data_IF_552866371265
#
_entry.id   IF_552866371265
#
_cell.length_a   1.000
_cell.length_b   1.000
_cell.length_c   1.000
_cell.angle_alpha   90.00
_cell.angle_beta   90.00
_cell.angle_gamma   90.00
#
_symmetry.space_group_name_H-M   'P 1'
#
loop_
_entity.id
_entity.type
_entity.pdbx_description
1 polymer ?
#
# COMPACT_ATOMS: atom_id res chain seq x y z
N UNK A 1 22.31 1.65 -1.69
CA UNK A 1 21.22 2.49 -2.40
C UNK A 1 21.79 2.90 -3.64
N UNK A 2 20.74 3.42 -4.65
CA UNK A 2 20.78 3.57 -5.78
C UNK A 2 20.86 5.01 -5.75
N UNK A 3 21.93 6.05 -6.58
CA UNK A 3 21.47 7.44 -6.74
C UNK A 3 20.35 7.64 -7.19
N UNK A 4 19.63 8.98 -6.80
CA UNK A 4 18.51 9.35 -7.53
C UNK A 4 18.95 9.54 -8.99
N UNK A 5 19.73 10.08 -9.59
CA UNK A 5 20.17 10.06 -11.15
C UNK A 5 19.97 9.03 -11.99
N UNK A 6 20.45 7.81 -11.31
CA UNK A 6 19.85 6.23 -11.78
C UNK A 6 18.70 5.66 -11.77
N UNK A 7 17.79 6.42 -10.62
CA UNK A 7 16.50 6.15 -10.89
C UNK A 7 15.63 6.99 -12.21
N UNK A 8 16.51 8.11 -11.75
CA UNK A 8 15.73 8.89 -13.25
C UNK A 8 16.00 8.28 -14.32
N UNK A 9 17.54 8.22 -15.16
CA UNK A 9 17.98 7.56 -16.25
C UNK A 9 17.00 6.18 -16.44
N UNK A 10 16.64 5.29 -15.14
CA UNK A 10 15.95 4.03 -15.40
C UNK A 10 14.57 4.46 -15.58
N UNK A 11 13.62 5.44 -15.03
CA UNK A 11 12.58 5.74 -15.79
C UNK A 11 12.55 6.40 -17.04
N UNK A 12 13.48 7.13 -17.48
CA UNK A 12 13.62 7.96 -19.06
C UNK A 12 14.02 7.12 -19.84
N UNK A 13 14.27 5.64 -19.55
CA UNK A 13 15.30 4.55 -20.86
C UNK A 13 13.92 3.91 -21.17
N UNK A 14 12.84 4.18 -20.72
CA UNK A 14 11.62 3.48 -21.17
C UNK A 14 11.19 4.26 -22.05
N UNK A 15 10.27 3.61 -22.93
CA UNK A 15 9.76 4.00 -24.51
C UNK A 15 8.23 4.15 -24.13
N UNK A 16 8.03 4.22 -23.02
CA UNK A 16 6.19 4.18 -22.79
C UNK A 16 6.08 5.17 -21.60
N UNK A 17 5.03 5.53 -21.44
CA UNK A 17 4.82 6.18 -19.80
C UNK A 17 4.66 5.41 -19.14
N UNK A 18 5.79 5.56 -17.54
CA UNK A 18 5.85 5.02 -16.43
C UNK A 18 5.79 5.08 -15.25
N UNK A 19 6.34 4.62 -14.56
CA UNK A 19 6.36 4.75 -12.76
C UNK A 19 7.19 3.53 -12.45
N UNK A 20 8.20 4.37 -11.25
CA UNK A 20 8.98 3.43 -10.33
C UNK A 20 8.72 3.95 -8.82
N UNK A 21 8.33 2.70 -8.06
CA UNK A 21 8.37 3.47 -6.45
C UNK A 21 9.80 2.36 -5.55
N UNK A 22 9.84 2.64 -4.49
CA UNK A 22 10.59 2.19 -3.62
C UNK A 22 10.04 1.22 -2.90
N UNK A 23 10.75 -0.13 -2.20
CA UNK A 23 10.35 -1.27 -1.47
C UNK A 23 10.66 0.03 -0.32
N UNK A 24 9.25 -0.24 0.61
CA UNK A 24 9.10 0.24 2.01
C UNK A 24 9.95 -1.13 3.07
N UNK A 25 10.82 -0.47 3.96
CA UNK A 25 10.99 -1.87 5.18
C UNK A 25 10.82 -1.44 6.49
N UNK A 26 10.71 -2.22 6.72
CA UNK A 26 10.71 -3.73 7.09
C UNK A 26 9.75 -4.21 6.29
N UNK A 27 8.72 -3.90 5.82
CA UNK A 27 7.77 -4.41 4.94
C UNK A 27 6.70 -3.12 3.88
N UNK A 28 5.94 -3.68 2.99
CA UNK A 28 5.55 -2.62 2.35
C UNK A 28 4.09 -1.96 2.73
N UNK A 29 4.36 -1.21 3.41
CA UNK A 29 2.74 -0.47 4.16
C UNK A 29 1.95 0.07 3.49
N UNK A 30 2.14 0.37 2.15
CA UNK A 30 1.09 1.17 1.80
C UNK A 30 -0.04 0.02 0.54
N UNK A 31 -0.55 -0.93 1.24
CA UNK A 31 -1.74 -2.06 0.87
C UNK A 31 -2.67 -1.36 -0.13
N UNK A 32 -3.48 0.18 0.49
CA UNK A 32 -4.57 0.30 -0.43
C UNK A 32 -4.31 0.85 -1.30
N UNK A 33 -3.12 1.09 -2.13
CA UNK A 33 -2.50 1.66 -3.04
C UNK A 33 -2.23 0.67 -3.85
N UNK A 34 -1.84 -0.36 -3.30
CA UNK A 34 -1.06 -1.65 -4.57
C UNK A 34 -2.00 -2.35 -4.87
N UNK A 35 -1.90 -2.58 -6.02
CA UNK A 35 -2.67 -3.66 -7.11
C UNK A 35 -1.01 -4.43 -7.77
N UNK A 36 -1.00 -5.48 -7.80
CA UNK A 36 -0.03 -6.34 -8.42
C UNK A 36 -0.55 -7.90 -8.44
N UNK A 37 -0.86 -8.33 -9.44
CA UNK A 37 -1.27 -9.36 -9.70
C UNK A 37 -0.72 -11.06 -8.81
N UNK A 38 0.02 -10.61 -8.78
CA UNK A 38 1.08 -11.81 -7.91
C UNK A 38 1.44 -11.75 -6.21
N UNK A 39 0.44 -10.38 -6.10
CA UNK A 39 0.83 -10.39 -4.22
C UNK A 39 -0.51 -9.92 -3.95
N UNK A 40 -1.15 -8.67 -4.35
CA UNK A 40 -2.70 -8.03 -4.13
C UNK A 40 -2.99 -8.13 -5.27
N UNK A 41 -4.52 -8.01 -5.63
CA UNK A 41 -5.09 -7.32 -6.70
C UNK A 41 -6.50 -7.09 -6.73
N UNK A 42 -6.73 -6.77 -5.07
CA UNK A 42 -7.81 -6.28 -4.53
C UNK A 42 -7.57 -5.30 -3.93
N UNK A 43 -9.08 -4.57 -3.78
CA UNK A 43 -9.78 -3.00 -3.10
C UNK A 43 -9.18 -3.49 -1.90
N UNK A 44 -8.38 -3.27 -0.90
CA UNK A 44 -8.50 -3.69 0.59
C UNK A 44 -9.21 -2.53 1.21
N UNK A 45 -9.04 -1.00 0.46
CA UNK A 45 -9.85 0.02 1.50
C UNK A 45 -11.12 -0.43 1.27
N UNK A 46 -11.90 -0.47 0.50
CA UNK A 46 -13.11 -0.52 0.03
C UNK A 46 -13.59 -1.79 0.89
N UNK A 47 -12.79 -2.71 1.07
CA UNK A 47 -13.20 -3.96 2.14
C UNK A 47 -13.11 -4.12 3.37
N UNK A 48 -12.09 -3.26 3.86
CA UNK A 48 -11.94 -2.34 4.90
C UNK A 48 -13.24 -1.83 5.65
N UNK A 49 -13.59 -0.51 4.55
CA UNK A 49 -14.30 0.24 4.78
C UNK A 49 -15.91 -0.61 5.00
N UNK A 50 -16.15 -1.45 4.04
CA UNK A 50 -17.24 -2.16 3.95
C UNK A 50 -17.41 -2.99 4.82
N UNK A 51 -16.40 -3.73 5.13
CA UNK A 51 -16.39 -4.10 6.72
C UNK A 51 -16.67 -3.73 8.11
N UNK A 52 -16.38 -2.52 7.98
CA UNK A 52 -16.13 -1.91 9.09
C UNK A 52 -17.49 -1.25 9.58
N UNK A 53 -18.56 -0.98 8.35
CA UNK A 53 -19.50 -0.50 8.75
C UNK A 53 -20.54 -1.79 9.38
N UNK A 54 -20.46 -2.60 9.02
CA UNK A 54 -21.39 -4.05 9.29
C UNK A 54 -20.80 -4.87 10.14
N UNK A 55 -19.73 -4.72 10.85
CA UNK A 55 -18.90 -5.63 11.85
C UNK A 55 -18.02 -5.07 12.62
N UNK A 56 -19.08 -4.53 13.51
CA UNK A 56 -18.05 -3.74 14.37
C UNK A 56 -16.83 -4.48 15.42
N UNK A 57 -16.99 -5.99 15.83
CA UNK A 57 -16.18 -6.56 16.49
C UNK A 57 -15.07 -7.24 15.64
N UNK A 58 -15.35 -7.11 14.26
CA UNK A 58 -14.31 -7.95 13.41
C UNK A 58 -13.65 -7.46 12.62
N UNK A 59 -12.94 -5.96 12.97
CA UNK A 59 -12.24 -5.01 12.14
C UNK A 59 -11.03 -5.56 12.12
N UNK A 60 -10.54 -5.83 13.49
CA UNK A 60 -9.14 -6.42 13.57
C UNK A 60 -9.07 -7.61 12.47
N UNK A 61 -9.54 -8.55 12.85
CA UNK A 61 -9.39 -9.56 11.78
C UNK A 61 -9.03 -9.55 10.81
N UNK A 62 -10.59 -8.55 10.36
CA UNK A 62 -10.21 -8.37 8.75
C UNK A 62 -9.53 -7.39 8.23
N UNK A 63 -8.53 -6.72 9.30
CA UNK A 63 -7.26 -6.18 8.81
C UNK A 63 -6.05 -6.61 8.94
N UNK A 64 -6.11 -8.09 9.64
CA UNK A 64 -5.65 -9.07 9.64
C UNK A 64 -5.15 -9.43 7.89
N UNK A 65 -6.08 -9.94 7.63
CA UNK A 65 -6.56 -10.76 6.71
C UNK A 65 -6.16 -9.81 4.81
N UNK A 66 -6.54 -8.46 5.22
CA UNK A 66 -7.35 -7.57 3.94
C UNK A 66 -6.30 -6.44 3.67
N UNK A 67 -4.65 -6.53 4.90
CA UNK A 67 -3.96 -5.94 5.04
C UNK A 67 -2.65 -6.27 5.56
N UNK A 68 -2.77 -7.08 6.90
CA UNK A 68 -1.19 -7.20 7.64
C UNK A 68 -0.75 -8.63 6.34
N UNK A 69 -1.53 -9.25 6.35
CA UNK A 69 -0.72 -10.93 5.70
C UNK A 69 0.11 -10.20 4.70
N UNK A 70 -0.65 -9.17 4.11
CA UNK A 70 0.07 -9.04 2.71
C UNK A 70 1.42 -8.10 2.61
N UNK A 71 1.18 -7.49 4.09
CA UNK A 71 2.17 -6.95 4.22
C UNK A 71 3.26 -7.45 4.98
N UNK A 72 3.42 -8.96 5.63
CA UNK A 72 4.51 -9.76 5.85
C UNK A 72 5.24 -10.58 4.75
N UNK A 73 4.17 -10.26 3.19
CA UNK A 73 5.22 -11.59 2.13
C UNK A 73 6.22 -10.89 1.39
N UNK A 74 6.54 -9.60 1.63
CA UNK A 74 7.74 -9.00 1.16
C UNK A 74 9.20 -9.49 0.98
N UNK A 75 9.37 -10.64 1.81
CA UNK A 75 10.40 -11.72 1.58
C UNK A 75 10.70 -12.46 0.22
N UNK A 76 9.13 -12.73 0.04
CA UNK A 76 9.15 -13.46 -1.76
C UNK A 76 9.58 -12.82 -2.55
N UNK A 77 9.40 -11.46 -2.23
CA UNK A 77 9.65 -10.37 -3.68
C UNK A 77 11.42 -10.10 -3.66
N UNK A 78 12.10 -10.05 -2.85
CA UNK A 78 13.32 -9.54 -2.51
C UNK A 78 14.30 -10.23 -4.10
N UNK A 79 14.09 -10.78 -4.57
CA UNK A 79 14.91 -11.09 -5.99
C UNK A 79 14.74 -10.37 -7.19
N UNK A 80 13.39 -9.42 -7.34
CA UNK A 80 13.26 -8.83 -8.71
C UNK A 80 12.13 -7.85 -8.48
N UNK A 81 12.41 -7.11 -9.72
CA UNK A 81 11.62 -6.11 -9.31
C UNK A 81 9.95 -6.19 -9.44
N UNK A 82 9.11 -5.58 -9.12
CA UNK A 82 7.79 -6.58 -8.92
C UNK A 82 6.98 -5.30 -9.80
N UNK A 83 6.40 -6.21 -10.88
CA UNK A 83 5.42 -5.61 -12.00
C UNK A 83 4.40 -5.19 -11.21
N UNK A 84 3.17 -4.12 -11.11
CA UNK A 84 2.32 -3.44 -10.52
C UNK A 84 1.26 -2.80 -11.36
N UNK A 85 0.28 -2.94 -11.21
CA UNK A 85 -0.72 -1.85 -11.92
C UNK A 85 -0.71 -0.67 -10.92
N UNK A 86 -0.20 -0.57 -9.87
CA UNK A 86 -0.46 0.52 -8.56
C UNK A 86 0.38 0.25 -7.87
N UNK A 87 1.02 1.21 -7.36
CA UNK A 87 1.79 1.04 -6.01
C UNK A 87 1.91 2.37 -4.99
N UNK A 88 2.31 2.79 -4.23
CA UNK A 88 2.81 4.24 -3.41
C UNK A 88 3.94 3.53 -2.21
N UNK A 89 4.88 4.23 -2.23
CA UNK A 89 6.10 3.72 -1.22
C UNK A 89 6.33 4.58 -0.34
N UNK A 90 5.80 6.13 -1.01
CA UNK A 90 6.44 8.08 -0.15
C UNK A 90 6.76 8.42 -0.90
N UNK A 91 7.11 7.85 -2.24
CA UNK A 91 7.54 8.59 -3.09
C UNK A 91 7.31 8.01 -4.52
N UNK A 92 7.08 8.90 -5.67
CA UNK A 92 7.27 7.85 -7.00
C UNK A 92 7.83 8.38 -8.49
N UNK A 93 8.90 8.10 -9.00
CA UNK A 93 9.30 8.77 -9.96
C UNK A 93 8.56 8.42 -11.13
N UNK A 94 8.02 9.05 -11.99
CA UNK A 94 7.25 8.56 -13.21
C UNK A 94 7.12 9.74 -14.70
N UNK A 95 7.76 9.03 -15.57
CA UNK A 95 7.78 9.02 -17.13
C UNK A 95 6.58 9.74 -17.78
N UNK A 96 5.79 10.80 -18.32
CA UNK A 96 5.26 11.17 -19.08
C UNK A 96 5.25 12.06 -20.42
N UNK A 97 4.88 10.53 -20.74
CA UNK A 97 5.10 10.55 -22.95
C UNK A 97 4.14 11.78 -23.13
N UNK A 98 3.05 11.96 -23.02
CA UNK A 98 2.08 12.56 -23.83
C UNK A 98 1.04 13.64 -23.07
N UNK A 99 0.30 13.50 -22.11
CA UNK A 99 -0.54 14.09 -21.54
C UNK A 99 0.04 13.65 -19.97
N UNK A 100 0.07 14.57 -18.79
CA UNK A 100 0.10 14.77 -17.52
C UNK A 100 -1.20 14.28 -16.86
N UNK A 101 -0.98 12.83 -16.50
CA UNK A 101 -2.01 12.54 -15.65
C UNK A 101 -2.71 13.25 -14.99
N UNK A 102 -4.04 13.77 -14.20
CA UNK A 102 -4.82 13.69 -14.01
C UNK A 102 -5.27 13.18 -12.13
N UNK A 103 -4.56 14.10 -11.11
CA UNK A 103 -4.87 13.38 -10.02
C UNK A 103 -6.48 13.83 -9.61
N UNK A 104 -7.13 12.56 -9.37
CA UNK A 104 -8.42 13.19 -9.02
C UNK A 104 -8.89 12.11 -8.35
N UNK A 105 -9.96 12.39 -7.27
CA UNK A 105 -10.49 11.50 -6.31
C UNK A 105 -11.59 10.75 -7.09
N UNK A 106 -12.33 9.56 -6.30
CA UNK A 106 -13.44 9.30 -7.08
C UNK A 106 -14.27 10.35 -6.25
N UNK A 107 -15.65 11.17 -7.41
CA UNK A 107 -16.82 11.34 -7.14
C UNK A 107 -17.88 10.76 -6.29
N UNK A 108 -18.12 9.65 -7.19
CA UNK A 108 -18.89 9.03 -6.13
C UNK A 108 -18.96 8.24 -5.24
N UNK A 109 -17.40 7.87 -4.30
CA UNK A 109 -16.96 7.19 -3.04
C UNK A 109 -15.69 7.33 -2.95
N UNK A 110 -15.10 8.47 -2.64
CA UNK A 110 -13.45 9.15 -2.20
C UNK A 110 -13.12 8.36 -0.62
N UNK A 111 -13.50 7.55 -0.35
CA UNK A 111 -13.07 6.51 0.73
C UNK A 111 -13.01 5.44 0.50
N UNK A 112 -13.59 4.80 -1.01
CA UNK A 112 -13.15 3.26 -1.32
C UNK A 112 -12.29 2.85 -1.76
N UNK A 113 -11.48 4.18 -2.47
CA UNK A 113 -10.51 3.70 -3.51
C UNK A 113 -9.20 4.61 -3.14
N UNK A 114 -8.09 4.37 -3.17
CA UNK A 114 -7.02 5.36 -2.83
C UNK A 114 -6.64 6.05 -3.96
N UNK A 115 -6.12 7.16 -4.17
CA UNK A 115 -6.02 8.50 -5.30
C UNK A 115 -5.22 8.21 -6.28
N UNK A 116 -3.80 7.16 -5.58
CA UNK A 116 -2.95 6.58 -5.67
C UNK A 116 -3.38 5.62 -7.36
N UNK A 117 -4.62 5.12 -7.29
CA UNK A 117 -4.72 3.59 -7.79
C UNK A 117 -5.29 4.17 -9.19
N UNK A 118 -6.07 5.40 -9.55
CA UNK A 118 -6.70 6.17 -10.26
C UNK A 118 -5.78 7.06 -10.82
N UNK A 119 -4.82 7.29 -10.27
CA UNK A 119 -3.89 8.34 -11.10
C UNK A 119 -2.51 6.90 -11.46
N UNK A 120 -1.82 5.89 -11.25
CA UNK A 120 -1.53 4.94 -11.59
C UNK A 120 -2.12 4.06 -12.48
N UNK A 121 -2.99 3.87 -12.81
CA UNK A 121 -3.94 3.62 -14.19
C UNK A 121 -3.64 4.14 -15.55
N UNK A 122 -3.29 5.31 -15.55
CA UNK A 122 -3.01 6.06 -16.52
C UNK A 122 -1.55 5.57 -17.40
N UNK A 123 -0.82 4.65 -16.52
CA UNK A 123 0.68 4.67 -16.85
C UNK A 123 0.72 3.33 -17.38
N UNK A 124 1.55 3.23 -18.53
CA UNK A 124 1.57 1.65 -19.25
C UNK A 124 2.31 0.90 -18.50
N UNK A 125 3.21 0.96 -17.67
CA UNK A 125 4.37 0.23 -16.90
C UNK A 125 4.78 1.00 -15.97
N UNK A 126 4.06 0.24 -14.93
CA UNK A 126 4.91 0.60 -13.41
C UNK A 126 5.72 -0.83 -12.52
N UNK A 127 6.97 -0.33 -11.86
CA UNK A 127 7.44 -1.09 -11.16
C UNK A 127 7.93 -0.99 -9.89
N UNK A 128 8.14 -1.45 -8.86
CA UNK A 128 8.62 -1.69 -7.40
C UNK A 128 9.89 -2.07 -7.68
N UNK A 129 10.61 -1.21 -7.33
CA UNK A 129 12.38 -1.27 -7.95
C UNK A 129 12.88 -2.09 -6.55
N UNK A 130 13.27 -3.27 -6.65
CA UNK A 130 13.90 -3.84 -5.09
C UNK A 130 15.19 -2.98 -4.66
N UNK A 131 15.78 -2.72 -5.38
CA UNK A 131 17.40 -1.98 -4.77
C UNK A 131 16.88 -0.31 -4.55
N UNK A 132 15.59 0.09 -4.65
CA UNK A 132 15.05 1.07 -3.88
C UNK A 132 14.40 0.87 -2.91
N UNK A 133 14.94 1.42 -1.59
CA UNK A 133 14.40 0.97 -0.29
C UNK A 133 14.00 2.24 0.66
N UNK A 134 13.09 2.20 1.43
CA UNK A 134 12.39 3.45 1.74
C UNK A 134 12.22 3.22 2.98
N UNK A 135 12.59 3.48 4.64
CA UNK A 135 11.74 2.89 5.91
C UNK A 135 10.19 3.44 5.67
N UNK A 136 9.27 2.52 5.78
CA UNK A 136 8.02 2.80 6.23
C UNK A 136 7.53 3.34 7.43
N UNK A 137 6.83 4.25 7.28
CA UNK A 137 6.81 5.53 7.85
C UNK A 137 6.48 5.34 9.35
N UNK A 138 6.78 5.79 10.50
CA UNK A 138 6.34 5.65 11.88
C UNK A 138 4.96 5.12 12.56
N UNK A 139 4.27 5.85 11.98
CA UNK A 139 2.80 5.23 12.20
C UNK A 139 2.03 3.67 11.65
N UNK A 140 2.97 3.30 10.76
CA UNK A 140 2.73 2.13 10.05
C UNK A 140 2.80 1.43 10.32
N UNK A 141 4.07 1.53 11.47
CA UNK A 141 5.10 0.02 12.38
C UNK A 141 4.81 -0.04 13.77
N UNK A 142 3.50 1.02 14.84
CA UNK A 142 3.19 0.19 15.74
C UNK A 142 3.01 -0.69 15.75
N UNK A 143 1.77 -1.62 15.58
CA UNK A 143 1.56 -2.89 15.55
C UNK A 143 1.93 -4.05 15.45
N UNK A 144 3.28 -3.70 14.30
CA UNK A 144 4.00 -4.90 13.71
C UNK A 144 5.68 -5.04 14.91
N UNK A 145 5.97 -3.92 15.56
CA UNK A 145 7.16 -3.90 16.36
C UNK A 145 6.74 -4.23 17.91
N UNK A 146 5.44 -4.18 17.60
CA UNK A 146 5.29 -4.75 19.28
C UNK A 146 5.66 -6.50 19.31
N UNK A 147 5.87 -7.17 20.38
CA UNK A 147 6.25 -8.45 20.49
C UNK A 147 4.17 -8.67 20.46
N UNK A 148 4.75 -10.79 20.87
CA UNK A 148 3.31 -10.93 20.95
C UNK A 148 2.41 -11.11 21.75
N UNK A 149 2.77 -10.43 22.70
CA UNK A 149 2.26 -10.19 24.57
C UNK A 149 1.54 -8.52 23.95
N UNK A 150 2.39 -7.80 23.62
CA UNK A 150 1.60 -6.25 23.00
C UNK A 150 0.50 -6.85 22.12
N UNK A 151 0.72 -7.55 20.99
CA UNK A 151 0.16 -7.68 20.03
C UNK A 151 -1.54 -8.05 20.71
N UNK A 152 -1.20 -9.24 21.41
CA UNK A 152 -2.57 -9.59 22.35
C UNK A 152 -3.29 -8.72 22.14
N UNK A 153 -2.50 -7.84 23.61
CA UNK A 153 -3.04 -6.49 24.37
C UNK A 153 -3.93 -5.59 23.44
N UNK A 154 -3.03 -5.53 22.67
CA UNK A 154 -3.40 -4.63 20.97
C UNK A 154 -4.77 -5.10 21.14
N UNK A 155 -4.90 -6.34 19.93
CA UNK A 155 -5.92 -6.86 20.15
C UNK A 155 -7.32 -6.90 21.08
N UNK A 156 -6.77 -7.08 22.30
CA UNK A 156 -8.22 -7.14 23.30
C UNK A 156 -8.59 -5.58 23.20
N UNK A 157 -7.51 -4.33 23.38
CA UNK A 157 -7.36 -2.97 23.46
C UNK A 157 -8.76 -2.52 22.64
N UNK A 158 -8.20 -2.91 20.97
CA UNK A 158 -9.14 -2.45 20.17
C UNK A 158 -10.69 -3.19 19.94
N UNK A 159 -10.82 -4.14 20.57
CA UNK A 159 -11.76 -4.85 20.49
C UNK A 159 -12.72 -4.24 21.86
N UNK A 160 -11.99 -4.20 22.77
CA UNK A 160 -13.33 -3.53 24.16
C UNK A 160 -13.14 -2.02 24.18
N UNK A 161 -12.29 -1.36 22.79
CA UNK A 161 -12.55 0.29 23.09
C UNK A 161 -13.66 0.35 21.54
N UNK A 162 -13.85 -0.53 20.61
CA UNK A 162 -15.02 -0.68 20.07
C UNK A 162 -16.48 -0.49 20.91
N UNK A 163 -16.40 -1.64 21.50
CA UNK A 163 -16.87 -2.43 22.48
C UNK A 163 -17.73 -1.14 23.26
N UNK A 164 -17.18 -0.17 23.88
CA UNK A 164 -17.18 0.56 24.79
C UNK A 164 -17.54 2.29 24.00
N UNK A 165 -16.94 2.19 22.56
CA UNK A 165 -18.01 3.44 21.72
C UNK A 165 -18.96 3.27 21.39
N UNK A 166 -19.68 1.95 21.52
CA UNK A 166 -20.98 1.86 21.49
C UNK A 166 -22.27 2.18 22.00
N UNK A 167 -21.66 2.55 23.70
CA UNK A 167 -22.37 2.34 24.65
C UNK A 167 -22.84 3.74 25.20
N UNK A 168 -22.21 5.06 24.05
CA UNK A 168 -22.64 6.06 24.42
C UNK A 168 -22.88 6.89 23.37
#
# INVERSE_FOLDING_TARGET
MKKFDELIKYCISKDVSNGIFPFSLPFYYDIFALRASNWIDINSQYWVTKFKKYLKIGSFIFNYFLIFRYQINVKRFETKNIKVRSAFGGIGIYKVINKIPKYSLSEKNPETVSEHVKFNFQFSELEILKNWTVPAPAEHLEYRLLNSKEKIKYFFKTIFFDFVKEKK
#
